data_IF_476591237198
#
_entry.id   IF_476591237198
#
_cell.length_a   1.000
_cell.length_b   1.000
_cell.length_c   1.000
_cell.angle_alpha   90.00
_cell.angle_beta   90.00
_cell.angle_gamma   90.00
#
_symmetry.space_group_name_H-M   'P 1'
#
loop_
_entity.id
_entity.type
_entity.pdbx_description
1 polymer ?
#
# COMPACT_ATOMS: atom_id res chain seq x y z
N UNK A 1 -57.17 12.76 21.65
CA UNK A 1 -56.16 12.20 22.59
C UNK A 1 -55.00 11.53 21.75
N UNK A 2 -53.86 11.85 21.58
CA UNK A 2 -52.78 11.24 21.05
C UNK A 2 -52.46 10.10 21.70
N UNK A 3 -51.56 9.03 20.96
CA UNK A 3 -51.43 7.77 21.47
C UNK A 3 -50.22 7.60 21.98
N UNK A 4 -49.54 7.88 23.41
CA UNK A 4 -48.65 7.95 24.43
C UNK A 4 -47.22 7.00 24.20
N UNK A 5 -47.37 5.93 22.72
CA UNK A 5 -46.67 4.99 22.52
C UNK A 5 -45.63 5.86 21.18
N UNK A 6 -46.33 6.80 20.58
CA UNK A 6 -45.54 8.03 19.84
C UNK A 6 -44.31 8.58 19.79
N UNK A 7 -44.02 9.30 21.42
CA UNK A 7 -42.89 9.72 21.46
C UNK A 7 -41.40 8.70 22.30
N UNK A 8 -41.95 7.58 22.52
CA UNK A 8 -40.69 6.02 22.99
C UNK A 8 -40.43 5.58 21.32
N UNK A 9 -41.59 5.65 20.62
CA UNK A 9 -40.90 4.78 19.18
C UNK A 9 -40.09 5.78 18.34
N UNK A 10 -40.35 6.91 18.46
CA UNK A 10 -39.21 8.30 17.90
C UNK A 10 -37.68 8.29 18.48
N UNK A 11 -38.12 8.32 20.18
CA UNK A 11 -36.74 8.27 20.60
C UNK A 11 -35.73 6.76 20.46
N UNK A 12 -36.32 5.78 20.02
CA UNK A 12 -35.85 4.39 20.00
C UNK A 12 -35.69 4.67 18.51
N UNK A 13 -36.26 4.68 17.49
CA UNK A 13 -36.04 5.13 16.60
C UNK A 13 -34.61 6.11 15.91
N UNK A 14 -34.38 7.25 16.52
CA UNK A 14 -33.43 8.00 16.49
C UNK A 14 -32.43 7.84 17.24
N UNK A 15 -32.56 7.21 18.12
CA UNK A 15 -31.26 6.81 19.31
C UNK A 15 -30.48 5.00 18.11
N UNK A 16 -31.47 4.40 17.46
CA UNK A 16 -30.90 3.60 16.32
C UNK A 16 -29.96 3.94 15.32
N UNK A 17 -31.08 5.08 14.67
CA UNK A 17 -30.30 6.00 13.60
C UNK A 17 -28.43 6.47 13.91
N UNK A 18 -28.38 7.14 15.61
CA UNK A 18 -27.50 7.39 15.40
C UNK A 18 -26.77 6.21 16.13
N UNK A 19 -27.02 4.94 16.23
CA UNK A 19 -25.84 3.98 16.55
C UNK A 19 -25.43 3.19 15.00
N UNK A 20 -26.11 3.44 14.43
CA UNK A 20 -26.38 3.34 13.20
C UNK A 20 -25.07 4.42 12.26
N UNK A 21 -25.23 5.52 12.52
CA UNK A 21 -24.17 6.87 12.31
C UNK A 21 -23.02 6.51 12.97
N UNK A 22 -22.83 5.75 14.13
CA UNK A 22 -21.64 5.97 15.25
C UNK A 22 -21.24 4.87 14.90
N UNK A 23 -21.75 3.65 13.91
CA UNK A 23 -21.71 2.31 13.23
C UNK A 23 -21.10 2.17 11.87
N UNK A 24 -20.56 3.41 11.91
CA UNK A 24 -19.82 3.97 10.71
C UNK A 24 -18.39 3.56 10.91
N UNK A 25 -17.53 2.09 11.16
CA UNK A 25 -16.22 2.15 11.46
C UNK A 25 -16.18 2.78 9.72
N UNK A 26 -16.12 3.80 9.10
CA UNK A 26 -15.78 4.24 7.99
C UNK A 26 -16.03 3.47 7.13
N UNK A 27 -16.91 3.56 6.17
CA UNK A 27 -17.02 2.68 4.62
C UNK A 27 -15.57 2.94 4.31
N UNK A 28 -14.76 4.08 4.28
CA UNK A 28 -13.38 3.75 3.70
C UNK A 28 -12.50 3.36 4.18
N UNK A 29 -12.72 3.06 5.21
CA UNK A 29 -11.92 1.60 6.13
C UNK A 29 -12.53 0.54 5.95
N UNK A 30 -13.77 0.17 5.78
CA UNK A 30 -14.01 -1.56 5.46
C UNK A 30 -13.68 -1.28 4.07
N UNK A 31 -13.40 -0.44 2.69
CA UNK A 31 -13.31 -1.06 1.72
C UNK A 31 -11.80 -0.77 1.70
N UNK A 32 -11.00 -0.32 2.97
CA UNK A 32 -9.59 -0.55 2.56
C UNK A 32 -9.35 -1.45 3.33
N UNK A 33 -9.69 -2.24 4.08
CA UNK A 33 -9.87 -3.50 4.91
C UNK A 33 -10.18 -4.84 3.80
N UNK A 34 -11.09 -4.50 3.44
CA UNK A 34 -11.07 -5.50 1.95
C UNK A 34 -10.46 -5.89 0.72
N UNK A 35 -9.68 -4.36 0.40
CA UNK A 35 -8.69 -4.50 -0.37
C UNK A 35 -7.02 -5.10 0.25
N UNK A 36 -7.12 -4.49 1.20
CA UNK A 36 -6.04 -5.54 2.22
C UNK A 36 -5.86 -6.65 2.41
N UNK A 37 -7.67 -7.37 2.69
CA UNK A 37 -8.18 -9.01 2.53
C UNK A 37 -7.45 -9.56 1.91
N UNK A 38 -8.08 -8.40 0.27
CA UNK A 38 -8.07 -9.30 -1.02
C UNK A 38 -6.23 -9.56 -1.30
N UNK A 39 -5.99 -8.39 -0.84
CA UNK A 39 -4.12 -8.82 -1.28
C UNK A 39 -4.07 -9.72 -0.62
N UNK A 40 -3.95 -9.72 1.01
CA UNK A 40 -3.52 -10.73 1.72
C UNK A 40 -4.12 -12.32 1.17
N UNK A 41 -5.59 -12.31 0.86
CA UNK A 41 -6.24 -13.66 0.47
C UNK A 41 -5.75 -14.29 -0.75
N UNK A 42 -5.20 -13.63 -2.07
CA UNK A 42 -4.64 -14.00 -3.05
C UNK A 42 -3.13 -14.49 -3.08
N UNK A 43 -2.43 -13.68 -1.90
CA UNK A 43 -0.74 -13.56 -1.73
C UNK A 43 -0.83 -15.91 -2.28
N UNK A 44 0.25 -16.08 -3.38
CA UNK A 44 1.40 -16.93 -3.37
C UNK A 44 1.99 -16.41 -2.83
N UNK A 45 2.64 -16.96 -2.13
CA UNK A 45 3.93 -16.76 -1.51
C UNK A 45 5.52 -17.10 -2.29
N UNK A 46 5.07 -17.83 -3.39
CA UNK A 46 5.84 -17.98 -4.14
C UNK A 46 6.27 -17.19 -5.41
N UNK A 47 5.68 -15.54 -5.45
CA UNK A 47 6.00 -14.99 -6.19
C UNK A 47 7.37 -13.62 -5.63
N UNK A 48 7.39 -13.51 -4.09
CA UNK A 48 8.57 -12.85 -4.11
C UNK A 48 9.86 -14.06 -3.91
N UNK A 49 10.45 -13.60 -5.15
CA UNK A 49 11.62 -14.56 -5.81
C UNK A 49 12.32 -13.21 -5.31
N UNK A 50 13.32 -13.80 -4.33
CA UNK A 50 14.32 -12.56 -3.93
C UNK A 50 15.15 -12.75 -5.30
N UNK A 51 15.16 -11.34 -5.76
CA UNK A 51 16.23 -11.26 -7.04
C UNK A 51 17.95 -11.76 -5.86
N UNK A 52 18.45 -13.44 -6.47
CA UNK A 52 19.26 -13.37 -6.05
C UNK A 52 20.45 -12.68 -6.40
N UNK A 53 20.78 -11.99 -5.48
CA UNK A 53 22.21 -11.21 -5.29
C UNK A 53 22.83 -11.88 -5.56
N UNK A 54 23.44 -12.92 -6.69
CA UNK A 54 24.50 -13.45 -7.52
C UNK A 54 26.25 -13.51 -6.63
N UNK A 55 26.27 -13.51 -5.05
CA UNK A 55 27.53 -13.77 -4.31
C UNK A 55 27.14 -14.18 -2.76
N UNK A 56 27.12 -15.74 -2.66
CA UNK A 56 26.90 -16.47 -1.80
C UNK A 56 28.71 -16.44 -0.91
N UNK A 57 28.75 -16.00 0.32
CA UNK A 57 30.47 -16.09 0.60
C UNK A 57 29.47 -17.30 1.56
N UNK A 58 30.45 -18.66 1.28
CA UNK A 58 29.47 -19.88 1.95
C UNK A 58 30.48 -19.86 3.32
N UNK A 59 29.76 -19.71 4.27
CA UNK A 59 30.12 -20.32 5.71
C UNK A 59 29.16 -20.23 6.97
N UNK A 60 28.61 -21.01 7.29
CA UNK A 60 27.91 -21.84 8.68
C UNK A 60 27.04 -20.36 9.12
N UNK A 61 25.71 -20.57 9.46
CA UNK A 61 25.00 -20.85 10.80
C UNK A 61 23.82 -21.51 10.12
N UNK A 62 23.54 -22.35 11.38
CA UNK A 62 22.30 -22.58 11.70
C UNK A 62 21.37 -21.05 12.16
N UNK A 63 20.00 -21.12 11.17
CA UNK A 63 19.49 -20.04 11.57
C UNK A 63 18.15 -20.56 11.20
N UNK A 64 17.10 -20.88 12.87
CA UNK A 64 15.78 -21.85 12.14
C UNK A 64 15.13 -20.32 12.57
N UNK A 65 14.15 -20.73 10.88
CA UNK A 65 12.68 -19.82 11.11
C UNK A 65 12.09 -18.26 11.63
N UNK A 66 13.29 -17.55 11.88
CA UNK A 66 13.05 -16.41 11.78
C UNK A 66 12.05 -16.22 10.50
N UNK A 67 10.98 -15.68 10.48
CA UNK A 67 10.42 -14.91 9.31
C UNK A 67 10.89 -13.78 9.10
N UNK A 68 11.24 -13.53 7.86
CA UNK A 68 11.79 -12.34 7.54
C UNK A 68 10.80 -11.20 8.09
N UNK A 69 11.84 -9.95 8.90
CA UNK A 69 10.59 -9.24 9.58
C UNK A 69 10.02 -8.23 8.71
N UNK A 70 8.95 -8.33 8.34
CA UNK A 70 8.47 -7.07 7.19
C UNK A 70 8.28 -5.78 7.92
N UNK A 71 9.16 -4.80 7.12
CA UNK A 71 9.06 -3.40 7.07
C UNK A 71 7.96 -2.80 6.21
N UNK A 72 6.75 -1.70 6.98
CA UNK A 72 5.71 -0.93 6.72
C UNK A 72 6.99 0.01 5.60
N UNK A 73 6.93 0.41 4.44
CA UNK A 73 8.04 0.95 4.16
C UNK A 73 7.03 2.35 2.74
N UNK A 74 6.98 3.24 3.24
CA UNK A 74 6.47 5.06 3.08
C UNK A 74 6.84 5.07 1.47
N UNK A 75 6.46 4.83 0.49
CA UNK A 75 6.05 5.17 -0.82
C UNK A 75 5.68 6.75 -1.31
N UNK A 76 6.26 7.80 -1.24
CA UNK A 76 5.73 9.52 -1.23
C UNK A 76 5.95 10.08 -3.16
N UNK A 77 5.18 10.47 -3.60
CA UNK A 77 5.19 11.54 -4.50
C UNK A 77 4.78 12.72 -4.68
N UNK A 78 5.03 13.91 -5.08
CA UNK A 78 4.45 15.40 -5.22
C UNK A 78 4.25 15.19 -6.52
N UNK A 79 2.86 15.09 -6.82
CA UNK A 79 2.48 15.29 -8.33
C UNK A 79 1.09 16.13 -8.00
N UNK A 80 0.78 17.17 -7.80
CA UNK A 80 -0.43 17.79 -7.40
C UNK A 80 -1.92 17.81 -8.68
N UNK A 81 -0.59 18.17 -9.96
CA UNK A 81 -1.61 17.90 -11.17
C UNK A 81 -2.49 16.31 -11.64
N UNK A 82 -1.22 15.45 -11.20
CA UNK A 82 -1.79 14.14 -11.31
C UNK A 82 -2.97 13.62 -11.25
N UNK A 83 -3.87 12.80 -12.01
CA UNK A 83 -5.04 11.73 -12.01
C UNK A 83 -4.99 10.95 -11.38
N UNK A 84 -3.80 10.16 -11.67
CA UNK A 84 -3.34 9.02 -11.22
C UNK A 84 -1.99 8.67 -10.76
N UNK A 85 -1.64 8.23 -9.83
CA UNK A 85 -0.44 7.16 -9.17
C UNK A 85 -0.32 6.17 -9.37
N UNK A 86 0.08 4.93 -10.01
CA UNK A 86 0.51 3.95 -9.69
C UNK A 86 2.02 3.57 -9.41
N UNK A 87 2.85 2.61 -8.79
CA UNK A 87 3.69 2.40 -8.28
C UNK A 87 3.96 0.89 -8.86
N UNK A 88 5.19 0.95 -9.57
CA UNK A 88 5.89 -0.68 -10.09
C UNK A 88 7.65 -0.88 -9.62
N UNK A 89 7.83 -1.88 -9.02
CA UNK A 89 9.21 -2.34 -8.94
C UNK A 89 9.50 -3.30 -8.78
N UNK A 90 10.60 -4.19 -8.11
CA UNK A 90 10.80 -5.20 -7.44
C UNK A 90 9.90 -6.19 -7.23
N UNK A 91 8.88 -5.22 -5.88
CA UNK A 91 8.38 -6.01 -5.63
C UNK A 91 7.05 -6.27 -6.43
N UNK A 92 6.75 -5.59 -7.08
CA UNK A 92 5.10 -5.87 -7.94
C UNK A 92 6.00 -6.50 -9.46
N UNK A 93 6.93 -7.15 -9.44
CA UNK A 93 7.60 -7.93 -11.09
C UNK A 93 6.79 -6.57 -11.91
N UNK A 94 7.43 -5.17 -12.09
CA UNK A 94 7.34 -4.03 -12.76
C UNK A 94 5.63 -3.70 -13.36
N UNK A 95 4.82 -4.71 -12.66
CA UNK A 95 3.60 -4.01 -13.15
C UNK A 95 3.13 -3.13 -12.16
N UNK A 96 2.49 -1.98 -12.73
CA UNK A 96 1.98 -0.51 -12.24
C UNK A 96 0.55 -1.16 -11.27
N UNK A 97 0.38 -2.33 -10.50
CA UNK A 97 -0.90 -2.48 -9.55
C UNK A 97 -0.52 -2.06 -8.56
N UNK A 98 -0.01 -1.00 -7.95
CA UNK A 98 0.03 -0.62 -6.59
C UNK A 98 -0.05 0.88 -7.01
N UNK A 99 -1.57 1.38 -6.47
CA UNK A 99 -1.93 2.56 -6.63
C UNK A 99 -1.69 3.23 -5.65
N UNK A 100 -1.18 4.40 -5.74
CA UNK A 100 -0.72 5.43 -4.52
C UNK A 100 -2.20 6.16 -4.14
N UNK A 101 -2.47 6.63 -2.75
CA UNK A 101 -3.65 7.61 -2.69
C UNK A 101 -3.21 9.30 -2.63
N UNK A 102 -3.62 10.15 -3.37
CA UNK A 102 -3.64 11.16 -2.95
C UNK A 102 -4.07 11.86 -1.45
N UNK A 103 -2.97 12.43 -0.93
CA UNK A 103 -3.03 13.02 0.17
C UNK A 103 -3.20 14.48 0.01
N UNK A 104 -2.70 15.26 1.34
CA UNK A 104 -3.49 16.93 0.97
C UNK A 104 -1.92 17.80 0.32
N UNK A 105 -1.81 18.99 0.05
CA UNK A 105 -1.06 19.63 -0.71
C UNK A 105 -0.58 18.94 -2.11
N UNK A 106 -1.31 17.80 -2.66
CA UNK A 106 -1.05 17.50 -3.90
C UNK A 106 -0.03 16.01 -3.77
N UNK A 107 0.34 15.74 -2.30
CA UNK A 107 1.53 14.60 -2.31
C UNK A 107 0.68 13.13 -2.26
N UNK A 108 0.84 12.21 -2.91
CA UNK A 108 0.69 10.77 -3.44
C UNK A 108 1.34 9.60 -2.81
N UNK A 109 0.70 9.42 -1.72
CA UNK A 109 1.42 8.19 -0.98
C UNK A 109 0.96 6.77 -0.69
N UNK A 110 1.85 6.13 -0.59
CA UNK A 110 0.98 4.23 -0.42
C UNK A 110 2.57 3.69 0.89
N UNK A 111 2.02 2.82 1.64
CA UNK A 111 2.72 1.89 2.81
C UNK A 111 2.45 0.32 2.13
N UNK A 112 3.65 0.02 2.11
CA UNK A 112 3.79 -1.65 1.76
C UNK A 112 4.75 -2.26 2.56
N UNK A 113 4.26 -3.27 3.26
CA UNK A 113 5.07 -4.65 3.74
C UNK A 113 6.43 -4.70 3.14
N UNK A 114 7.28 -4.85 3.25
CA UNK A 114 8.68 -5.40 2.00
C UNK A 114 9.79 -6.24 3.57
N UNK A 115 10.11 -6.97 3.23
CA UNK A 115 11.33 -7.28 3.73
C UNK A 115 12.70 -6.30 3.82
N UNK A 116 13.75 -6.67 4.56
CA UNK A 116 15.26 -5.83 4.56
C UNK A 116 15.56 -6.12 2.94
N UNK A 117 16.42 -5.49 2.30
CA UNK A 117 16.54 -5.60 1.00
C UNK A 117 16.80 -3.82 0.20
N UNK A 118 16.96 -4.29 -1.14
CA UNK A 118 17.02 -3.19 -1.89
C UNK A 118 16.53 -3.16 -3.38
N UNK A 119 15.38 -2.46 -3.42
CA UNK A 119 14.41 -2.49 -3.96
C UNK A 119 14.86 -1.93 -5.49
N UNK A 120 14.63 -1.52 -6.50
CA UNK A 120 13.84 -0.82 -7.51
C UNK A 120 12.90 -0.26 -8.00
N UNK A 121 12.16 0.62 -7.84
CA UNK A 121 11.36 1.02 -8.59
C UNK A 121 11.09 2.28 -9.19
N UNK A 122 9.82 2.35 -10.27
CA UNK A 122 9.20 3.90 -10.84
C UNK A 122 7.53 4.20 -10.35
N UNK A 123 7.23 5.34 -10.75
CA UNK A 123 5.86 5.75 -10.32
C UNK A 123 5.81 5.86 -11.82
N UNK A 124 4.20 5.54 -12.45
CA UNK A 124 3.74 5.78 -13.21
C UNK A 124 2.57 7.07 -13.16
N UNK A 125 2.45 7.84 -13.61
CA UNK A 125 1.82 9.40 -13.18
C UNK A 125 1.07 9.35 -14.70
N UNK A 126 -0.09 9.04 -14.34
CA UNK A 126 -1.15 9.43 -15.68
C UNK A 126 -0.69 8.65 -16.86
N UNK A 127 0.11 7.12 -16.68
CA UNK A 127 0.60 6.46 -17.97
C UNK A 127 2.27 6.44 -18.39
N UNK A 128 2.34 7.95 -17.98
CA UNK A 128 4.06 8.12 -18.00
C UNK A 128 4.89 7.53 -17.02
N UNK A 129 5.78 6.97 -16.83
CA UNK A 129 6.82 6.34 -15.85
C UNK A 129 7.98 7.80 -15.45
N UNK A 130 8.13 7.85 -14.26
CA UNK A 130 8.63 8.69 -13.36
C UNK A 130 9.44 8.32 -12.22
N UNK A 131 10.78 8.36 -12.40
CA UNK A 131 11.45 8.00 -10.87
C UNK A 131 10.89 9.07 -9.67
N UNK A 132 11.67 8.95 -8.87
CA UNK A 132 11.65 9.38 -7.48
C UNK A 132 12.90 10.19 -7.81
N UNK A 133 12.17 11.73 -7.96
CA UNK A 133 13.12 12.75 -7.82
C UNK A 133 13.95 12.85 -6.76
N UNK A 134 13.56 12.31 -5.11
CA UNK A 134 14.24 11.99 -3.78
C UNK A 134 14.85 11.13 -4.13
N UNK A 135 14.74 10.08 -4.55
CA UNK A 135 15.49 8.60 -4.86
C UNK A 135 16.61 8.94 -4.95
N UNK A 136 17.85 8.12 -4.69
CA UNK A 136 18.82 7.73 -5.69
C UNK A 136 18.69 6.89 -6.90
N UNK A 137 18.80 7.50 -7.76
CA UNK A 137 18.89 6.75 -9.22
C UNK A 137 19.64 5.48 -9.69
N UNK A 138 19.28 4.38 -9.69
CA UNK A 138 20.44 3.42 -10.16
C UNK A 138 19.85 2.33 -11.42
N UNK A 139 20.43 1.90 -12.11
CA UNK A 139 20.11 0.70 -12.82
C UNK A 139 19.11 1.80 -13.92
N UNK A 140 18.05 0.72 -14.84
CA UNK A 140 16.93 1.54 -16.07
C UNK A 140 16.38 0.23 -16.40
N UNK A 141 14.83 0.55 -16.61
CA UNK A 141 13.83 -0.22 -16.67
C UNK A 141 13.18 0.46 -17.70
N UNK A 142 13.10 -0.24 -19.18
CA UNK A 142 12.88 0.01 -20.56
C UNK A 142 13.52 1.54 -21.06
N UNK A 143 14.48 1.53 -20.69
CA UNK A 143 15.57 3.04 -20.79
C UNK A 143 14.79 3.99 -19.78
N UNK A 144 14.32 3.56 -19.07
CA UNK A 144 13.91 4.84 -17.59
C UNK A 144 14.90 4.61 -16.70
N UNK A 145 16.00 5.49 -16.12
CA UNK A 145 16.55 5.85 -14.88
C UNK A 145 15.56 4.70 -13.60
N UNK A 146 15.87 4.12 -12.68
CA UNK A 146 15.25 3.40 -11.97
C UNK A 146 15.32 3.96 -10.37
N UNK A 147 14.59 4.55 -10.22
CA UNK A 147 14.44 4.96 -8.37
C UNK A 147 14.90 3.78 -7.22
N UNK A 148 15.68 4.07 -6.51
CA UNK A 148 16.06 2.99 -5.42
C UNK A 148 15.32 3.17 -4.15
N UNK A 149 14.91 2.30 -3.49
CA UNK A 149 14.74 2.36 -2.21
C UNK A 149 15.97 1.12 -1.29
N UNK A 150 16.48 1.36 -0.25
CA UNK A 150 16.64 0.49 1.03
C UNK A 150 16.15 0.48 2.25
N UNK A 151 15.71 -1.02 2.52
CA UNK A 151 15.34 -0.98 3.75
C UNK A 151 15.76 -1.73 4.56
N UNK A 152 16.04 -1.38 5.60
CA UNK A 152 16.74 -1.72 6.45
C UNK A 152 16.77 -2.31 8.28
#
# INVERSE_FOLDING_TARGET
MEPAWRSKAAFWALTLAFLALAGLPSVVLVRSLERYLRFLSGWDPGVLRPSTTRRLPHRGAHSGDVAPAVLFVEFRLKAPKAKQVLLAGDFSQWRPDVALKKAPEGVWETVLPLPPGRYHYLFQVDGAWLADPKAPLEGSYERQPTSVKEVR
#
